data_IF_879224673677
#
_entry.id   IF_879224673677
#
_cell.length_a   1.000
_cell.length_b   1.000
_cell.length_c   1.000
_cell.angle_alpha   90.00
_cell.angle_beta   90.00
_cell.angle_gamma   90.00
#
_symmetry.space_group_name_H-M   'P 1'
#
loop_
_entity.id
_entity.type
_entity.pdbx_description
1 polymer ?
#
# COMPACT_ATOMS: atom_id res chain seq x y z
N UNK A 1 -16.85 -5.53 0.96
CA UNK A 1 -16.79 -4.21 1.44
C UNK A 1 -16.84 -3.84 0.10
N UNK A 2 -17.48 -2.53 -0.10
CA UNK A 2 -17.91 -1.59 -1.31
C UNK A 2 -16.66 -1.19 -1.70
N UNK A 3 -16.36 -1.74 -3.31
CA UNK A 3 -14.95 -0.99 -3.68
C UNK A 3 -15.23 -0.32 -4.89
N UNK A 4 -14.74 1.21 -4.99
CA UNK A 4 -14.97 1.85 -6.02
C UNK A 4 -14.13 1.21 -7.12
N UNK A 5 -14.37 0.71 -8.59
CA UNK A 5 -13.64 0.34 -9.53
C UNK A 5 -13.82 0.89 -10.77
N UNK A 6 -12.68 1.54 -11.06
CA UNK A 6 -12.80 1.93 -12.71
C UNK A 6 -12.82 1.58 -13.79
N UNK A 7 -12.86 0.13 -13.69
CA UNK A 7 -12.77 -0.66 -15.13
C UNK A 7 -11.61 -0.76 -15.34
N UNK A 8 -10.84 -1.79 -16.24
CA UNK A 8 -9.61 -2.11 -17.03
C UNK A 8 -9.25 -0.83 -17.47
N UNK A 9 -8.21 -0.25 -17.35
CA UNK A 9 -7.48 0.95 -17.61
C UNK A 9 -6.04 0.67 -18.64
N UNK A 10 -5.53 -0.35 -18.18
CA UNK A 10 -4.73 -1.14 -19.63
C UNK A 10 -3.81 -2.10 -18.94
N UNK A 11 -3.41 -2.72 -19.65
CA UNK A 11 -2.54 -3.59 -19.38
C UNK A 11 -0.97 -3.72 -19.51
N UNK A 12 -0.02 -4.42 -18.47
CA UNK A 12 1.60 -4.62 -18.17
C UNK A 12 1.56 -5.63 -17.84
N UNK A 13 2.68 -6.25 -18.88
CA UNK A 13 3.33 -7.59 -18.63
C UNK A 13 2.33 -8.89 -18.54
N UNK A 14 1.36 -8.86 -19.39
CA UNK A 14 0.09 -9.57 -18.75
C UNK A 14 -0.66 -9.05 -17.91
N UNK A 15 -0.31 -7.94 -16.69
CA UNK A 15 -1.15 -8.03 -15.61
C UNK A 15 -2.18 -6.87 -15.87
N UNK A 16 -3.62 -7.10 -15.64
CA UNK A 16 -4.33 -6.39 -16.03
C UNK A 16 -4.38 -5.07 -14.57
N UNK A 17 -4.15 -3.87 -15.12
CA UNK A 17 -4.04 -3.11 -14.08
C UNK A 17 -5.83 -1.74 -14.51
N UNK A 18 -5.80 -2.35 -13.17
CA UNK A 18 -7.24 -1.24 -12.82
C UNK A 18 -6.79 -0.26 -11.62
N UNK A 19 -8.04 0.93 -11.35
CA UNK A 19 -7.78 1.66 -10.11
C UNK A 19 -8.92 1.12 -9.34
N UNK A 20 -8.95 0.38 -8.37
CA UNK A 20 -9.64 -0.15 -7.17
C UNK A 20 -9.49 0.53 -6.11
N UNK A 21 -10.47 1.14 -5.08
CA UNK A 21 -10.52 1.82 -4.18
C UNK A 21 -11.30 1.19 -2.92
N UNK A 22 -11.06 0.51 -1.83
CA UNK A 22 -11.39 0.44 -0.92
C UNK A 22 -10.81 1.13 0.41
N UNK A 23 -11.36 0.96 1.71
CA UNK A 23 -11.28 1.26 2.95
C UNK A 23 -10.12 0.85 3.58
N UNK A 24 -9.82 -0.28 3.37
CA UNK A 24 -8.58 -1.10 3.29
C UNK A 24 -7.37 -0.68 2.95
N UNK A 25 -7.50 -0.30 1.60
CA UNK A 25 -6.15 -0.09 0.84
C UNK A 25 -5.83 1.61 1.18
N UNK A 26 -6.79 2.13 1.71
CA UNK A 26 -6.69 3.74 1.91
C UNK A 26 -6.22 3.87 3.64
N UNK A 27 -6.68 2.91 4.19
CA UNK A 27 -6.47 2.69 5.14
C UNK A 27 -4.38 2.23 5.58
N UNK A 28 -4.16 0.96 4.54
CA UNK A 28 -2.83 0.80 4.37
C UNK A 28 -1.70 2.02 3.71
N UNK A 29 -2.20 3.01 3.22
CA UNK A 29 -1.87 4.16 2.35
C UNK A 29 -1.95 5.10 3.42
N UNK A 30 -2.42 5.36 4.71
CA UNK A 30 -2.25 6.08 5.64
C UNK A 30 -1.30 5.79 6.33
N UNK A 31 -1.52 4.47 6.71
CA UNK A 31 -0.11 3.78 7.66
C UNK A 31 0.99 3.84 6.93
N UNK A 32 1.31 3.96 5.60
CA UNK A 32 2.39 4.12 4.63
C UNK A 32 3.20 5.57 4.86
N UNK A 33 1.99 6.54 4.96
CA UNK A 33 2.22 8.13 5.13
C UNK A 33 3.06 7.94 6.49
N UNK A 34 2.37 7.88 7.70
CA UNK A 34 3.03 7.97 9.16
C UNK A 34 4.20 7.19 8.93
N UNK A 35 4.24 6.02 8.66
CA UNK A 35 5.58 5.13 8.47
C UNK A 35 6.97 5.92 8.07
N UNK A 36 6.48 7.00 6.91
CA UNK A 36 7.47 7.52 6.08
C UNK A 36 8.06 8.40 7.50
N UNK A 37 7.02 9.15 8.01
CA UNK A 37 7.39 10.59 9.07
C UNK A 37 8.04 9.69 10.20
N UNK A 38 7.82 8.20 10.57
CA UNK A 38 8.28 7.87 11.78
C UNK A 38 10.03 7.43 11.03
N UNK A 39 9.99 6.63 10.05
CA UNK A 39 11.40 6.53 9.61
C UNK A 39 12.65 7.62 9.20
N UNK A 40 11.61 8.73 8.86
CA UNK A 40 12.68 10.12 8.86
C UNK A 40 12.90 10.97 10.35
N UNK A 41 12.45 10.48 11.05
CA UNK A 41 12.46 10.77 12.95
C UNK A 41 13.22 9.61 13.45
N UNK A 42 12.97 8.44 12.98
CA UNK A 42 14.21 7.63 13.39
C UNK A 42 15.99 7.85 12.94
N UNK A 43 15.75 8.16 11.08
CA UNK A 43 16.55 8.69 10.91
C UNK A 43 17.69 9.72 11.58
N UNK A 44 16.83 11.18 12.09
CA UNK A 44 16.96 12.24 12.62
C UNK A 44 17.79 11.80 13.87
N UNK A 45 16.93 10.68 14.87
CA UNK A 45 17.59 10.30 16.07
C UNK A 45 18.42 9.21 16.14
N UNK A 46 19.28 8.76 14.94
CA UNK A 46 19.89 7.55 14.69
C UNK A 46 19.55 6.39 15.52
N UNK A 47 18.16 6.64 15.41
CA UNK A 47 18.08 5.24 16.31
C UNK A 47 18.06 3.60 15.00
N UNK A 48 18.84 2.86 14.45
CA UNK A 48 18.97 1.93 14.04
C UNK A 48 17.77 0.64 13.70
N UNK A 49 17.23 0.45 14.86
CA UNK A 49 16.01 -0.28 15.32
C UNK A 49 15.01 0.69 14.37
N UNK A 50 14.80 2.03 14.80
CA UNK A 50 13.41 2.38 14.16
C UNK A 50 13.70 2.47 12.82
N UNK A 51 15.02 2.59 11.94
CA UNK A 51 15.27 2.64 10.70
C UNK A 51 15.16 1.50 10.17
N UNK A 52 14.95 0.33 10.50
CA UNK A 52 15.27 -0.64 10.37
C UNK A 52 13.48 -1.32 10.02
N UNK A 53 13.05 -1.15 11.09
CA UNK A 53 11.46 -1.26 10.98
C UNK A 53 10.56 -0.37 10.46
N UNK A 54 11.30 0.92 10.73
CA UNK A 54 10.78 1.77 9.60
C UNK A 54 10.89 2.01 8.00
N UNK A 55 11.79 1.79 7.41
CA UNK A 55 11.62 1.08 6.41
C UNK A 55 11.28 0.06 5.94
N UNK A 56 10.95 -1.07 6.74
CA UNK A 56 10.38 -2.56 6.52
C UNK A 56 8.64 -2.16 6.04
N UNK A 57 8.08 -1.39 7.56
CA UNK A 57 6.97 -0.82 7.92
C UNK A 57 6.46 -0.27 6.14
N UNK A 58 7.26 0.91 5.71
CA UNK A 58 7.10 2.37 4.78
C UNK A 58 7.21 1.19 3.20
N UNK A 59 8.46 0.05 2.95
CA UNK A 59 7.87 -0.62 2.12
C UNK A 59 6.75 -2.09 1.98
N UNK A 60 6.74 -2.03 2.91
CA UNK A 60 5.16 -3.22 3.31
C UNK A 60 4.11 -2.26 2.72
N UNK A 61 3.79 -1.32 4.12
CA UNK A 61 1.75 -0.81 3.39
C UNK A 61 2.93 0.22 2.12
N UNK A 62 3.71 0.38 1.45
CA UNK A 62 3.59 1.28 0.41
C UNK A 62 3.25 0.27 -0.58
N UNK A 63 4.08 -1.01 -0.51
CA UNK A 63 3.72 -2.17 -1.62
C UNK A 63 2.04 -2.69 -1.49
N UNK A 64 1.71 -3.22 -0.72
CA UNK A 64 0.98 -3.53 -0.35
C UNK A 64 -0.22 -2.23 -0.72
N UNK A 65 -0.47 -0.99 -0.24
CA UNK A 65 -1.49 -0.65 -0.70
C UNK A 65 -1.48 -0.12 -1.94
N UNK A 66 -0.33 0.10 -3.07
CA UNK A 66 -0.47 0.48 -4.24
C UNK A 66 -0.83 -1.06 -4.96
N UNK A 67 -0.11 -1.90 -4.71
CA UNK A 67 -1.13 -3.49 -5.24
C UNK A 67 -2.63 -3.63 -5.18
N UNK A 68 -2.90 -3.43 -3.60
CA UNK A 68 -4.33 -3.61 -3.93
C UNK A 68 -5.23 -2.41 -4.60
N UNK A 69 -4.21 -1.43 -4.95
CA UNK A 69 -5.52 -0.02 -5.58
C UNK A 69 -5.31 -0.42 -7.30
N UNK A 70 -4.22 -0.94 -7.56
CA UNK A 70 -3.84 -1.20 -8.92
C UNK A 70 -4.26 -2.32 -9.01
N UNK A 71 -4.08 -3.98 -8.40
CA UNK A 71 -4.17 -5.26 -9.04
C UNK A 71 -5.59 -5.73 -8.09
N UNK A 72 -6.36 -5.38 -7.59
CA UNK A 72 -7.30 -5.95 -6.72
C UNK A 72 -6.66 -7.20 -5.46
N UNK A 73 -5.73 -6.69 -5.24
CA UNK A 73 -4.74 -7.44 -4.21
C UNK A 73 -5.47 -7.23 -2.90
N UNK A 74 -6.41 -8.39 -2.98
CA UNK A 74 -6.89 -8.80 -1.82
C UNK A 74 -8.28 -9.73 -2.19
N UNK A 75 -8.53 -11.11 -1.78
CA UNK A 75 -9.26 -11.92 -2.58
C UNK A 75 -10.54 -10.99 -2.73
N UNK A 76 -10.99 -11.22 -4.25
CA UNK A 76 -12.39 -11.57 -4.25
C UNK A 76 -13.22 -12.21 -3.82
N UNK A 77 -13.80 -11.75 -2.27
CA UNK A 77 -14.47 -12.90 -1.36
C UNK A 77 -15.92 -13.34 -2.87
N UNK A 78 -15.76 -14.51 -3.54
CA UNK A 78 -16.62 -15.27 -4.17
C UNK A 78 -17.67 -15.99 -2.95
N UNK A 79 -18.87 -14.80 -2.61
CA UNK A 79 -19.77 -15.51 -2.25
C UNK A 79 -20.87 -15.20 -3.52
#
# INVERSE_FOLDING_TARGET
MPFINTGELFEIFGTKIHIGVNIFSLLMLAVFFLSIKALLNAVKSKNVLGIIFGLLATLSFGFFSLATIFTYGYPILHH
#
